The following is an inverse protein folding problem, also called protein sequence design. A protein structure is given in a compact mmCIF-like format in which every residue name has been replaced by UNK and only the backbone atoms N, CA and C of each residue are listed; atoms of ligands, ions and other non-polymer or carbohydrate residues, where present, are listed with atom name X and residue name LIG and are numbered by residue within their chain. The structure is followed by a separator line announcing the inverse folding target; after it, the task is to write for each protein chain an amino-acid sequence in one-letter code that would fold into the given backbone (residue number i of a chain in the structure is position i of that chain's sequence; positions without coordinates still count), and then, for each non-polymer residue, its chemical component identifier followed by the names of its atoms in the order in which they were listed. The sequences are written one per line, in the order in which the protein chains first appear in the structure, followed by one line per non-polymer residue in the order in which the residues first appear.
data_IF_345663568032
#
_entry.id   IF_345663568032
#
_cell.length_a   1.000
_cell.length_b   1.000
_cell.length_c   1.000
_cell.angle_alpha   90.00
_cell.angle_beta   90.00
_cell.angle_gamma   90.00
#
_symmetry.space_group_name_H-M   'P 1'
#
loop_
_entity.id
_entity.type
_entity.pdbx_description
1 polymer ?
#
# COMPACT_ATOMS: atom_id res chain seq x y z
N UNK A 1 1.86 6.66 11.41
CA UNK A 1 2.55 7.53 10.97
C UNK A 1 2.27 8.94 10.66
N UNK A 2 2.38 9.65 11.21
CA UNK A 2 1.37 11.27 11.49
C UNK A 2 2.03 12.35 10.60
N UNK A 3 3.67 12.22 10.25
CA UNK A 3 4.47 13.23 9.47
C UNK A 3 5.42 12.84 9.34
N UNK A 4 6.31 13.17 8.48
CA UNK A 4 7.79 13.32 7.91
C UNK A 4 7.70 11.86 6.78
N UNK A 5 9.18 11.23 6.35
CA UNK A 5 9.06 10.61 5.64
C UNK A 5 9.86 8.88 6.13
N UNK A 6 8.62 8.13 5.46
CA UNK A 6 8.60 6.62 6.29
C UNK A 6 8.87 5.82 5.19
N UNK A 7 10.00 4.84 5.37
CA UNK A 7 10.32 4.19 4.01
C UNK A 7 10.36 2.43 4.74
N UNK A 8 9.94 1.74 3.92
CA UNK A 8 9.37 -0.10 4.42
C UNK A 8 10.21 -0.79 2.96
N UNK A 9 11.14 -1.73 3.37
CA UNK A 9 11.43 -2.51 2.05
C UNK A 9 10.49 -4.19 2.30
N UNK A 10 9.42 -4.81 1.09
CA UNK A 10 9.62 -5.70 1.59
C UNK A 10 10.00 -6.86 0.21
N UNK A 11 10.37 -7.60 0.85
CA UNK A 11 10.60 -8.81 0.00
C UNK A 11 9.69 -9.66 -0.32
N UNK A 12 9.54 -10.29 -1.58
CA UNK A 12 8.20 -11.20 -2.04
C UNK A 12 8.31 -12.32 -2.53
N UNK A 13 8.02 -13.45 -2.24
CA UNK A 13 7.70 -14.74 -2.76
C UNK A 13 6.89 -14.92 -4.16
N UNK A 14 5.83 -14.03 -4.28
CA UNK A 14 5.10 -14.20 -5.48
C UNK A 14 4.54 -12.70 -5.39
N UNK A 15 3.42 -12.30 -6.43
CA UNK A 15 2.78 -11.14 -6.60
C UNK A 15 1.75 -10.84 -5.63
N UNK A 16 1.89 -10.32 -4.14
CA UNK A 16 1.55 -9.67 -3.25
C UNK A 16 0.98 -7.83 -3.94
N UNK A 17 -0.61 -7.43 -2.94
CA UNK A 17 -0.84 -6.27 -2.86
C UNK A 17 0.11 -5.50 -1.70
N UNK A 18 0.94 -4.49 -2.06
CA UNK A 18 1.52 -4.10 -0.89
C UNK A 18 0.71 -2.24 -0.87
N UNK A 19 0.71 -1.87 0.33
CA UNK A 19 0.23 -0.60 0.66
C UNK A 19 -0.10 -0.05 1.78
N UNK A 20 -0.60 0.89 1.67
CA UNK A 20 -0.81 1.78 2.79
C UNK A 20 -2.50 1.97 2.85
N UNK A 21 -2.84 1.50 4.58
CA UNK A 21 -4.71 1.89 5.25
C UNK A 21 -4.48 2.75 6.42
N UNK A 22 -5.24 3.19 6.10
CA UNK A 22 -5.81 4.46 7.74
C UNK A 22 -5.79 3.37 8.77
N UNK A 23 -5.41 3.87 10.30
CA UNK A 23 -4.98 3.13 11.28
C UNK A 23 -6.87 2.80 11.83
N UNK A 24 -7.00 1.00 12.26
CA UNK A 24 -8.48 0.84 12.49
C UNK A 24 -8.29 0.39 14.33
N UNK A 25 -7.70 0.67 14.79
CA UNK A 25 -7.29 -0.01 16.12
C UNK A 25 -8.49 -1.15 16.74
N UNK A 26 -9.97 -0.35 16.53
CA UNK A 26 -10.89 -1.11 16.90
C UNK A 26 -11.32 -1.77 16.27
N UNK A 27 -11.19 -2.28 14.56
CA UNK A 27 -11.56 -3.08 13.60
C UNK A 27 -11.11 -4.35 14.40
N UNK A 28 -11.95 -5.57 14.35
CA UNK A 28 -11.95 -7.22 14.95
C UNK A 28 -11.58 -7.57 14.15
N UNK A 29 -10.55 -8.15 14.04
CA UNK A 29 -9.41 -8.72 12.87
C UNK A 29 -10.05 -10.43 13.10
N UNK A 30 -10.61 -10.59 13.73
CA UNK A 30 -10.90 -12.20 13.92
C UNK A 30 -12.12 -12.68 13.12
N UNK A 31 -13.11 -11.22 12.95
CA UNK A 31 -14.55 -11.36 12.50
C UNK A 31 -14.22 -11.33 11.06
N UNK A 32 -13.31 -11.47 10.49
CA UNK A 32 -12.76 -11.77 9.12
C UNK A 32 -11.49 -12.59 8.47
N UNK A 33 -11.67 -14.08 9.88
CA UNK A 33 -10.70 -15.25 9.47
C UNK A 33 -11.58 -15.89 8.21
N UNK A 34 -12.19 -15.71 8.21
CA UNK A 34 -13.36 -16.98 7.52
C UNK A 34 -13.19 -15.98 5.81
N UNK A 35 -12.30 -16.62 4.70
CA UNK A 35 -12.68 -16.19 3.14
C UNK A 35 -11.40 -15.27 2.83
N UNK A 36 -11.72 -14.42 1.59
CA UNK A 36 -11.24 -13.38 1.34
C UNK A 36 -10.88 -12.05 2.21
N UNK A 37 -9.80 -11.37 1.97
CA UNK A 37 -9.90 -10.21 2.95
C UNK A 37 -8.65 -9.04 2.14
N UNK A 38 -8.97 -8.38 1.51
CA UNK A 38 -8.53 -6.86 1.29
C UNK A 38 -8.76 -6.15 1.88
N UNK A 39 -8.35 -4.64 1.62
CA UNK A 39 -9.15 -3.18 2.39
C UNK A 39 -9.46 -2.53 0.57
N UNK A 40 -9.20 -3.11 -0.41
CA UNK A 40 -9.86 -2.66 -1.64
C UNK A 40 -10.15 -3.86 -2.17
N UNK A 41 -11.28 -3.64 -3.40
CA UNK A 41 -11.77 -4.70 -3.83
C UNK A 41 -12.90 -5.53 -3.55
N UNK A 42 -13.23 -5.28 -2.26
CA UNK A 42 -14.10 -5.59 -1.10
C UNK A 42 -15.58 -4.99 -0.83
N UNK A 43 -16.64 -4.13 -1.37
CA UNK A 43 -17.54 -3.60 -1.30
C UNK A 43 -18.19 -3.69 0.16
N UNK A 44 -18.47 -5.36 0.46
CA UNK A 44 -18.96 -5.88 1.58
C UNK A 44 -18.43 -5.57 2.80
N UNK A 45 -17.18 -4.95 2.87
CA UNK A 45 -16.31 -4.74 4.04
C UNK A 45 -16.32 -3.43 4.09
N UNK A 46 -16.14 -2.71 3.30
CA UNK A 46 -16.42 -1.05 3.43
C UNK A 46 -16.85 -0.57 4.54
N UNK A 47 -18.10 -1.24 4.81
CA UNK A 47 -19.01 -0.14 5.91
C UNK A 47 -18.73 -0.44 7.62
N UNK A 48 -17.71 -1.49 7.39
CA UNK A 48 -17.43 -1.80 8.98
C UNK A 48 -15.80 -0.86 8.98
N UNK A 49 -14.85 -0.96 8.20
CA UNK A 49 -13.64 0.44 7.68
C UNK A 49 -14.38 1.62 8.20
N UNK A 50 -15.34 1.73 7.71
CA UNK A 50 -15.74 3.29 7.90
C UNK A 50 -15.82 3.67 9.55
N UNK A 51 -16.96 2.83 10.11
CA UNK A 51 -17.16 3.04 11.10
C UNK A 51 -16.56 3.41 11.82
N UNK A 52 -14.88 3.25 11.54
CA UNK A 52 -13.66 3.12 12.22
C UNK A 52 -13.01 4.95 11.77
N UNK A 53 -13.54 4.98 10.82
CA UNK A 53 -13.39 6.01 10.64
C UNK A 53 -13.41 7.95 11.85
N UNK A 54 -12.14 8.56 12.08
CA UNK A 54 -11.97 9.47 13.42
C UNK A 54 -11.77 10.88 12.41
N UNK A 55 -11.44 11.87 13.42
CA UNK A 55 -10.83 13.59 13.05
C UNK A 55 -9.55 13.37 12.59
N UNK A 56 -8.38 12.38 13.21
CA UNK A 56 -7.58 12.37 13.01
C UNK A 56 -7.00 11.39 11.83
N UNK A 57 -8.08 11.54 10.97
CA UNK A 57 -7.32 10.60 9.39
C UNK A 57 -7.10 11.77 8.70
N UNK A 58 -7.48 13.39 8.93
CA UNK A 58 -7.19 14.61 8.63
C UNK A 58 -8.24 14.60 7.22
N UNK A 59 -7.77 15.50 5.84
CA UNK A 59 -8.52 15.67 4.88
C UNK A 59 -8.38 14.80 3.91
N UNK A 60 -7.83 13.77 3.73
CA UNK A 60 -7.74 13.03 2.94
C UNK A 60 -8.57 11.87 2.50
N UNK A 61 -8.85 11.87 1.23
CA UNK A 61 -10.24 10.39 1.13
C UNK A 61 -9.23 9.60 0.81
N UNK A 62 -8.47 9.33 0.92
CA UNK A 62 -7.84 7.97 0.42
C UNK A 62 -7.90 6.91 1.49
N UNK A 63 -8.40 6.10 1.76
CA UNK A 63 -8.12 5.53 2.81
C UNK A 63 -7.73 4.10 2.78
N UNK A 64 -7.32 3.35 1.62
CA UNK A 64 -6.29 2.32 1.19
C UNK A 64 -5.66 2.77 0.24
N UNK A 65 -4.45 2.66 -0.05
CA UNK A 65 -4.12 2.74 -1.68
C UNK A 65 -2.79 1.95 -1.69
N UNK A 66 -2.82 0.90 -2.92
CA UNK A 66 -1.80 -0.51 -2.78
C UNK A 66 -1.67 -0.57 -4.52
N UNK A 67 0.17 -1.35 -4.35
CA UNK A 67 0.45 -1.53 -5.61
C UNK A 67 0.48 -3.20 -6.20
N UNK A 68 0.35 -3.49 -6.83
CA UNK A 68 -0.28 -4.63 -7.34
C UNK A 68 1.40 -5.46 -7.90
N UNK A 69 1.76 -6.35 -7.49
CA UNK A 69 3.05 -6.90 -7.75
C UNK A 69 2.85 -7.57 -9.41
N UNK A 70 1.80 -8.58 -8.96
CA UNK A 70 0.96 -8.76 -10.75
C UNK A 70 1.33 -8.10 -12.14
N UNK A 71 0.60 -6.83 -12.14
CA UNK A 71 0.28 -6.32 -13.32
C UNK A 71 1.12 -4.76 -13.52
N UNK A 72 1.96 -4.33 -12.21
CA UNK A 72 2.08 -2.92 -11.57
C UNK A 72 1.44 -1.70 -11.24
N UNK A 73 -0.03 -2.25 -11.20
CA UNK A 73 -1.22 -1.48 -11.46
C UNK A 73 -0.93 -0.33 -10.15
N UNK A 74 -2.18 0.28 -9.53
CA UNK A 74 -2.37 0.86 -8.95
C UNK A 74 -3.86 0.80 -8.22
N UNK A 75 -4.19 0.49 -6.94
CA UNK A 75 -5.66 0.84 -6.83
C UNK A 75 -5.20 1.52 -5.52
N UNK A 76 -7.34 2.28 -4.82
CA UNK A 76 -7.29 3.45 -3.90
C UNK A 76 -8.69 3.30 -4.02
N UNK A 77 -9.01 3.21 -2.76
CA UNK A 77 -10.43 3.44 -2.05
C UNK A 77 -10.66 4.96 -1.39
N UNK A 78 -11.60 5.23 -1.50
CA UNK A 78 -12.54 6.12 -0.39
C UNK A 78 -13.62 5.17 0.87
N UNK A 79 -13.62 4.48 0.40
CA UNK A 79 -14.93 2.62 0.99
C UNK A 79 -16.01 3.14 0.90
N UNK A 80 -16.41 4.63 -0.42
CA UNK A 80 -18.02 4.99 -0.19
C UNK A 80 -19.31 3.87 -1.04
N UNK A 81 -18.74 2.90 -1.04
CA UNK A 81 -19.23 1.72 -1.96
C UNK A 81 -19.98 1.55 -3.10
N UNK A 82 -19.05 2.28 -4.25
CA UNK A 82 -18.60 2.42 -5.39
C UNK A 82 -17.34 1.60 -5.69
N UNK A 83 -17.31 1.36 -6.99
CA UNK A 83 -16.06 0.20 -7.56
C UNK A 83 -15.70 1.30 -7.25
N UNK A 84 -13.91 0.50 -6.73
CA UNK A 84 -12.54 1.07 -6.16
C UNK A 84 -12.12 1.68 -7.73
N UNK A 85 -11.12 2.74 -7.33
CA UNK A 85 -10.73 3.14 -8.64
C UNK A 85 -9.41 2.33 -8.77
N UNK A 86 -9.58 1.64 -9.64
CA UNK A 86 -8.62 0.49 -10.03
C UNK A 86 -8.24 0.74 -11.69
N UNK A 87 -6.52 0.23 -12.06
CA UNK A 87 -6.39 0.25 -13.07
C UNK A 87 -5.62 2.32 -13.60
N UNK A 88 -5.31 2.71 -12.72
CA UNK A 88 -5.24 3.90 -12.85
C UNK A 88 -3.54 4.09 -13.37
N UNK A 89 -3.30 4.70 -14.66
CA UNK A 89 -2.15 4.71 -15.50
C UNK A 89 -0.99 5.79 -14.38
N UNK A 90 0.03 5.36 -14.22
CA UNK A 90 0.89 5.76 -13.40
C UNK A 90 2.16 5.79 -14.07
N UNK A 91 3.25 6.73 -13.85
CA UNK A 91 4.57 6.28 -14.99
C UNK A 91 5.36 5.44 -14.65
N UNK A 92 5.25 4.61 -13.49
CA UNK A 92 5.73 3.43 -13.20
C UNK A 92 5.55 2.00 -12.95
N UNK A 93 4.77 1.94 -13.75
CA UNK A 93 4.03 0.34 -13.66
C UNK A 93 5.18 -0.39 -14.65
N UNK A 94 5.04 -1.30 -13.28
CA UNK A 94 6.22 -2.53 -13.68
C UNK A 94 5.87 -3.91 -13.11
N UNK A 95 5.65 -4.98 -13.53
CA UNK A 95 5.68 -6.41 -12.73
C UNK A 95 6.44 -6.60 -11.96
N UNK A 96 6.42 -7.09 -10.84
CA UNK A 96 7.17 -7.80 -9.99
C UNK A 96 7.42 -9.82 -10.11
N UNK A 97 7.96 -9.87 -9.36
CA UNK A 97 8.56 -11.34 -9.39
C UNK A 97 9.07 -11.95 -8.40
N UNK A 98 9.08 -13.07 -8.01
CA UNK A 98 9.58 -13.71 -6.90
C UNK A 98 11.14 -13.54 -6.47
N UNK A 99 11.36 -13.48 -5.29
CA UNK A 99 12.81 -12.54 -4.78
C UNK A 99 13.20 -10.97 -5.25
N UNK A 100 12.29 -10.46 -5.73
CA UNK A 100 11.87 -8.74 -5.95
C UNK A 100 12.03 -8.09 -4.60
N UNK A 101 12.46 -7.27 -4.19
CA UNK A 101 12.40 -5.87 -3.00
C UNK A 101 11.33 -4.87 -4.03
N UNK A 102 10.30 -5.08 -3.06
CA UNK A 102 9.47 -3.49 -3.16
C UNK A 102 10.04 -2.48 -2.14
N UNK A 103 10.02 -1.42 -2.79
CA UNK A 103 10.60 -0.29 -1.85
C UNK A 103 9.48 0.63 -1.71
N UNK A 104 8.56 1.14 -0.38
CA UNK A 104 7.61 2.69 -0.28
C UNK A 104 7.81 2.97 0.30
N UNK A 105 7.95 4.55 -0.14
CA UNK A 105 8.35 5.56 0.79
C UNK A 105 6.93 6.30 0.25
N UNK A 106 6.68 6.56 2.06
CA UNK A 106 5.07 7.12 2.41
C UNK A 106 5.68 8.63 2.90
N UNK A 107 6.02 10.06 1.95
CA UNK A 107 6.35 11.30 2.66
C UNK A 107 4.80 12.29 2.89
N UNK A 108 4.94 12.29 4.26
CA UNK A 108 3.50 12.53 4.52
C UNK A 108 3.68 14.40 4.77
N UNK A 109 4.68 15.11 4.93
CA UNK A 109 5.22 16.56 4.28
C UNK A 109 5.01 16.70 2.92
N UNK A 110 5.15 15.68 2.01
CA UNK A 110 4.74 15.85 0.60
C UNK A 110 3.28 15.40 0.29
N UNK A 111 2.85 14.63 1.11
CA UNK A 111 1.39 13.87 0.94
C UNK A 111 1.85 13.18 -0.46
N UNK A 112 2.60 11.97 -0.44
CA UNK A 112 2.68 11.07 -1.39
C UNK A 112 3.51 9.70 -1.17
N UNK A 113 2.92 8.77 -1.98
CA UNK A 113 3.70 7.14 -1.60
C UNK A 113 4.12 7.24 -2.91
N UNK A 114 5.56 6.94 -2.93
CA UNK A 114 6.46 6.38 -3.96
C UNK A 114 7.26 5.22 -4.13
N UNK A 115 6.88 4.45 -4.64
CA UNK A 115 7.51 3.23 -4.87
C UNK A 115 9.23 2.61 -5.83
N UNK A 116 9.57 1.99 -5.39
CA UNK A 116 10.42 1.25 -5.73
C UNK A 116 10.85 -0.47 -5.79
N UNK A 117 11.57 -0.63 -6.99
CA UNK A 117 11.94 -2.12 -7.01
C UNK A 117 13.13 -2.43 -7.03
N UNK A 118 13.78 -2.81 -6.54
CA UNK A 118 15.49 -3.25 -6.43
C UNK A 118 15.90 -1.99 -5.87
N UNK A 119 15.58 -1.20 -5.04
CA UNK A 119 16.32 -0.16 -5.58
C UNK A 119 16.07 1.13 -6.29
N UNK A 120 15.49 0.58 -7.39
CA UNK A 120 15.44 1.81 -8.71
C UNK A 120 14.00 2.48 -8.57
N UNK A 121 13.76 3.66 -8.20
CA UNK A 121 12.64 4.06 -7.95
C UNK A 121 11.67 4.24 -9.25
N UNK A 122 10.43 3.93 -9.04
CA UNK A 122 9.64 3.21 -10.15
C UNK A 122 8.81 5.20 -10.06
N UNK A 123 8.23 5.75 -9.17
CA UNK A 123 7.65 6.25 -9.40
C UNK A 123 6.69 6.91 -8.91
N UNK A 124 5.79 8.50 -8.27
CA UNK A 124 5.08 8.75 -7.56
C UNK A 124 3.50 7.73 -7.74
N UNK A 125 2.69 6.98 -6.50
CA UNK A 125 1.85 5.70 -7.01
C UNK A 125 0.93 6.87 -6.60
N UNK A 126 0.69 7.32 -5.28
CA UNK A 126 -0.74 7.93 -5.06
C UNK A 126 0.28 9.51 -4.47
N UNK A 127 -0.72 10.68 -4.95
CA UNK A 127 -0.95 11.65 -3.76
C UNK A 127 -2.07 12.49 -3.40
N UNK A 128 -2.07 13.51 -2.76
CA UNK A 128 -2.63 13.53 -1.88
C UNK A 128 -2.97 13.20 -0.36
N UNK A 129 -2.19 12.67 0.38
CA UNK A 129 -2.15 11.73 1.32
C UNK A 129 -2.27 12.99 2.40
N UNK A 130 -2.92 12.74 3.56
CA UNK A 130 -2.44 13.11 4.70
C UNK A 130 -2.78 12.39 6.12
N UNK A 131 -3.05 13.25 6.77
CA UNK A 131 -3.39 12.27 8.38
C UNK A 131 -2.47 11.06 8.33
N UNK A 132 -2.62 9.40 9.49
CA UNK A 132 -1.67 8.85 9.96
C UNK A 132 -2.62 7.55 8.36
N UNK A 133 -1.74 7.10 8.62
CA UNK A 133 -1.59 5.42 7.48
C UNK A 133 -0.43 4.20 8.28
N UNK A 134 -1.10 2.96 7.94
CA UNK A 134 -0.29 1.82 8.50
C UNK A 134 0.04 1.12 7.25
N UNK A 135 1.10 1.12 7.17
CA UNK A 135 1.70 -0.55 5.90
C UNK A 135 0.87 -1.74 6.05
N UNK A 136 0.20 -2.22 4.86
CA UNK A 136 -0.26 -3.24 4.85
C UNK A 136 0.34 -4.50 3.55
N UNK A 137 -0.14 -5.45 3.52
CA UNK A 137 -0.13 -6.66 2.29
C UNK A 137 -0.85 -7.40 2.53
N UNK A 138 -1.74 -7.29 1.16
CA UNK A 138 -2.92 -8.22 0.76
C UNK A 138 -2.02 -9.86 0.27
N UNK A 139 -2.14 -10.69 0.39
CA UNK A 139 -1.53 -12.13 0.04
C UNK A 139 -3.01 -13.16 -1.05
N UNK A 140 -2.03 -13.62 -2.02
CA UNK A 140 -2.78 -14.73 -2.62
C UNK A 140 -2.85 -15.92 -2.04
N UNK A 141 -4.07 -16.13 -2.57
CA UNK A 141 -4.31 -18.11 -1.74
C UNK A 141 -4.02 -18.99 -2.30
N UNK A 142 -2.49 -19.37 -3.01
CA UNK A 142 -2.45 -20.03 -4.01
C UNK A 142 -2.14 -21.67 -3.42
N UNK A 143 -3.15 -22.36 -4.21
CA UNK A 143 -3.13 -24.12 -3.65
C UNK A 143 -1.72 -24.53 -3.58
N UNK A 144 -0.56 -24.21 -4.59
CA UNK A 144 1.08 -24.86 -4.87
C UNK A 144 1.85 -24.34 -4.27
N UNK A 145 1.97 -22.68 -3.49
CA UNK A 145 2.79 -22.00 -3.37
C UNK A 145 2.56 -21.21 -1.98
N UNK A 146 3.58 -21.27 -1.07
CA UNK A 146 3.17 -20.28 0.39
C UNK A 146 3.33 -19.43 -0.45
N UNK A 147 2.48 -18.32 -0.33
CA UNK A 147 3.21 -16.56 -0.35
C UNK A 147 3.28 -16.09 0.90
N UNK A 148 4.72 -15.24 0.79
CA UNK A 148 5.48 -14.75 2.10
C UNK A 148 5.70 -13.60 1.69
N UNK A 149 5.77 -12.21 2.36
CA UNK A 149 6.41 -11.11 2.58
C UNK A 149 7.07 -10.93 3.69
N UNK A 150 8.19 -10.71 3.62
CA UNK A 150 9.28 -10.43 5.31
C UNK A 150 9.44 -8.79 4.75
N UNK A 151 8.66 -7.81 5.71
CA UNK A 151 9.05 -6.57 5.98
C UNK A 151 9.62 -5.96 6.68
N UNK A 152 10.23 -4.87 6.68
CA UNK A 152 11.14 -4.41 7.42
C UNK A 152 11.15 -2.87 6.91
N UNK A 153 11.61 -1.98 8.23
CA UNK A 153 11.90 -0.54 7.90
C UNK A 153 13.20 -0.57 7.16
N UNK A 154 12.91 0.21 6.23
CA UNK A 154 14.55 0.86 5.51
C UNK A 154 15.25 2.14 5.34
N UNK A 155 16.53 2.05 5.23
CA UNK A 155 16.62 3.68 5.00
C UNK A 155 16.05 4.11 4.17
N UNK A 156 15.57 5.59 4.52
CA UNK A 156 15.58 6.57 3.18
C UNK A 156 16.62 6.11 1.90
N UNK A 157 15.75 6.15 1.30
CA UNK A 157 16.65 6.14 -0.43
C UNK A 157 17.23 7.76 -0.36
N UNK A 158 18.72 7.87 -0.68
CA UNK A 158 19.05 9.06 -1.19
C UNK A 158 18.18 10.01 -1.97
N UNK A 159 17.59 11.24 -1.58
CA UNK A 159 16.64 12.13 -1.95
C UNK A 159 17.40 12.87 -3.70
N UNK A 160 18.30 12.32 -3.74
CA UNK A 160 19.31 12.75 -5.11
C UNK A 160 20.30 11.94 -5.70
N UNK A 161 19.42 11.83 -7.17
CA UNK A 161 20.09 11.59 -8.38
C UNK A 161 21.53 11.55 -8.22
N UNK A 162 21.82 12.21 -7.68
CA UNK A 162 23.34 12.16 -7.66
C UNK A 162 24.27 10.73 -7.51
N UNK A 163 24.26 10.40 -8.73
CA UNK A 163 25.59 9.28 -8.80
C UNK A 163 27.14 9.64 -8.05
N UNK A 164 27.05 9.42 -7.25
CA UNK A 164 28.82 9.74 -6.54
C UNK A 164 29.53 8.68 -7.73
N UNK A 165 29.90 9.53 -8.84
CA UNK A 165 31.57 8.98 -9.57
C UNK A 165 32.54 8.87 -8.84
#
# INVERSE_FOLDING_TARGET
MTSGAHYAEFLITDQPYIGIVRPMPGLDADAYHEGEFCFIGMPRLQPDFLVQRSDNWGGSNVHACDFSCDDGETNWTEWNGYEDENNIEWEGRETCQSGDTVGMLLNLDKGTLTVYKNNRRLGVLKDGLSGPYCWYVCLGKHPTVADAVSIKRGTLPNSDGATAT
#
